data_IF_360818024089
#
_entry.id   IF_360818024089
#
_cell.length_a   1.000
_cell.length_b   1.000
_cell.length_c   1.000
_cell.angle_alpha   90.00
_cell.angle_beta   90.00
_cell.angle_gamma   90.00
#
_symmetry.space_group_name_H-M   'P 1'
#
loop_
_entity.id
_entity.type
_entity.pdbx_description
1 polymer ?
#
# COMPACT_ATOMS: atom_id res chain seq x y z
N UNK A 1 19.75 -61.33 20.57
CA UNK A 1 18.44 -60.93 19.91
C UNK A 1 18.60 -59.84 19.05
N UNK A 2 19.37 -59.72 17.97
CA UNK A 2 18.99 -59.74 16.82
C UNK A 2 18.06 -58.38 16.47
N UNK A 3 18.96 -57.44 15.31
CA UNK A 3 19.28 -57.29 14.19
C UNK A 3 19.17 -55.96 13.70
N UNK A 4 20.29 -55.51 12.40
CA UNK A 4 20.08 -54.68 11.13
C UNK A 4 19.80 -53.05 11.68
N UNK A 5 21.29 -52.79 11.46
CA UNK A 5 21.21 -51.38 10.14
C UNK A 5 21.55 -52.23 8.63
N UNK A 6 20.94 -51.18 8.07
CA UNK A 6 21.56 -50.68 7.09
C UNK A 6 21.48 -49.02 6.74
N UNK A 7 22.31 -48.86 6.05
CA UNK A 7 23.67 -48.01 4.94
C UNK A 7 23.01 -47.68 3.72
N UNK A 8 23.62 -46.42 3.72
CA UNK A 8 23.71 -45.89 2.74
C UNK A 8 22.86 -45.85 0.78
N UNK A 9 22.40 -44.52 0.50
CA UNK A 9 22.70 -44.09 -0.74
C UNK A 9 22.37 -42.42 -0.63
N UNK A 10 22.77 -41.55 -1.14
CA UNK A 10 22.86 -40.73 -2.23
C UNK A 10 21.75 -39.73 -2.42
N UNK A 11 21.36 -38.89 -2.28
CA UNK A 11 21.41 -37.87 -3.75
C UNK A 11 21.76 -36.39 -3.53
N UNK A 12 22.36 -35.99 -3.80
CA UNK A 12 22.96 -34.63 -4.31
C UNK A 12 22.34 -33.27 -3.50
N UNK A 13 23.05 -32.73 -3.12
CA UNK A 13 22.69 -31.66 -2.95
C UNK A 13 22.60 -30.34 -4.12
N UNK A 14 21.17 -29.55 -4.78
CA UNK A 14 20.96 -28.89 -5.04
C UNK A 14 20.73 -27.75 -4.10
N UNK A 15 21.80 -26.89 -3.77
CA UNK A 15 21.40 -25.95 -3.51
C UNK A 15 19.98 -24.81 -3.05
N UNK A 16 19.18 -24.70 -2.60
CA UNK A 16 17.46 -23.47 -3.55
C UNK A 16 18.26 -22.45 -2.81
N UNK A 17 18.84 -21.75 -3.84
CA UNK A 17 18.52 -19.98 -3.70
C UNK A 17 17.69 -19.38 -3.08
N UNK A 18 18.13 -18.72 -1.99
CA UNK A 18 16.73 -18.02 -1.11
C UNK A 18 16.40 -17.05 -2.47
N UNK A 19 15.29 -16.26 -2.48
CA UNK A 19 14.57 -15.63 -3.37
C UNK A 19 15.20 -14.44 -3.18
N UNK A 20 16.26 -13.75 -3.17
CA UNK A 20 16.54 -12.47 -3.78
C UNK A 20 15.58 -11.56 -4.20
N UNK A 21 15.20 -10.09 -3.15
CA UNK A 21 14.58 -8.95 -3.67
C UNK A 21 14.98 -8.72 -5.16
N UNK A 22 13.62 -9.01 -6.44
CA UNK A 22 14.27 -8.21 -7.56
C UNK A 22 15.31 -6.91 -7.74
N UNK A 23 16.11 -6.96 -7.93
CA UNK A 23 16.99 -6.01 -8.15
C UNK A 23 16.36 -5.08 -9.10
N UNK A 24 16.20 -3.91 -9.12
CA UNK A 24 15.94 -2.59 -9.97
C UNK A 24 16.58 -3.06 -11.56
N UNK A 25 15.42 -3.60 -12.38
CA UNK A 25 16.53 -3.64 -14.22
C UNK A 25 16.80 -2.10 -14.07
N UNK A 26 18.09 -1.80 -13.90
CA UNK A 26 18.56 -1.01 -15.01
C UNK A 26 18.85 -1.99 -16.39
N UNK A 27 18.11 -1.07 -17.29
CA UNK A 27 18.46 -1.79 -18.85
C UNK A 27 20.05 -2.21 -18.90
N UNK A 28 20.27 -3.50 -19.33
CA UNK A 28 21.40 -3.89 -19.91
C UNK A 28 20.99 -5.07 -20.80
N UNK A 29 20.72 -4.97 -22.09
CA UNK A 29 20.59 -6.13 -23.01
C UNK A 29 21.64 -6.42 -23.50
N UNK A 30 21.69 -7.85 -23.11
CA UNK A 30 22.63 -9.22 -24.24
C UNK A 30 21.66 -10.33 -24.40
N UNK A 31 20.48 -10.64 -24.81
CA UNK A 31 20.26 -11.72 -25.35
C UNK A 31 19.94 -11.66 -27.11
N UNK A 32 19.91 -12.62 -27.47
CA UNK A 32 19.98 -12.54 -29.40
C UNK A 32 19.25 -11.56 -29.83
N UNK A 33 18.90 -11.17 -31.01
CA UNK A 33 17.84 -9.68 -31.74
C UNK A 33 16.74 -10.50 -31.90
N UNK A 34 16.12 -10.98 -30.88
CA UNK A 34 14.47 -11.25 -31.27
C UNK A 34 13.54 -10.30 -31.49
N UNK A 35 12.50 -10.22 -32.39
CA UNK A 35 11.41 -9.18 -32.12
C UNK A 35 11.02 -8.45 -30.86
N UNK A 36 10.41 -7.22 -31.26
CA UNK A 36 10.17 -6.54 -29.97
C UNK A 36 8.93 -7.40 -29.43
N UNK A 37 9.34 -8.09 -27.91
CA UNK A 37 7.77 -8.66 -27.72
C UNK A 37 6.77 -7.81 -27.45
N UNK A 38 5.45 -7.99 -28.10
CA UNK A 38 4.57 -7.42 -28.35
C UNK A 38 3.79 -7.37 -26.85
N UNK A 39 3.90 -5.62 -26.59
CA UNK A 39 2.78 -5.06 -25.15
C UNK A 39 2.10 -6.23 -24.98
N UNK A 40 1.59 -6.84 -23.78
CA UNK A 40 0.40 -7.52 -23.69
C UNK A 40 -1.01 -6.67 -22.43
N UNK A 41 -1.70 -7.41 -22.74
CA UNK A 41 -2.48 -6.94 -21.43
C UNK A 41 -1.98 -7.17 -20.16
N UNK A 42 -2.75 -6.61 -18.79
CA UNK A 42 -1.91 -6.69 -17.93
C UNK A 42 -3.34 -6.87 -16.98
N UNK A 43 -3.57 -7.03 -15.71
CA UNK A 43 -4.25 -7.53 -14.35
C UNK A 43 -3.79 -5.88 -13.67
N UNK A 44 -4.55 -5.32 -12.90
CA UNK A 44 -4.10 -4.37 -11.79
C UNK A 44 -5.20 -4.98 -10.95
N UNK A 45 -4.57 -5.60 -9.82
CA UNK A 45 -5.21 -5.85 -8.35
C UNK A 45 -5.19 -5.27 -7.06
N UNK A 46 -6.78 -4.91 -7.15
CA UNK A 46 -6.64 -3.69 -6.00
C UNK A 46 -6.88 -4.49 -4.22
N UNK A 47 -6.40 -4.09 -3.41
CA UNK A 47 -6.00 -5.06 -2.27
C UNK A 47 -6.42 -3.32 -1.31
N UNK A 48 -5.55 -3.03 0.07
CA UNK A 48 -6.06 -2.19 0.55
C UNK A 48 -5.10 -0.90 0.15
N UNK A 49 -5.74 -0.17 -1.74
CA UNK A 49 -5.11 0.86 -2.17
C UNK A 49 -6.08 0.96 -3.36
N UNK A 50 -7.68 1.22 -2.07
CA UNK A 50 -8.67 1.69 -3.13
C UNK A 50 -8.43 3.30 -3.70
N UNK A 51 -8.05 3.69 -4.65
CA UNK A 51 -7.92 5.03 -5.08
C UNK A 51 -6.90 4.87 -6.78
N UNK A 52 -7.65 6.08 -6.87
CA UNK A 52 -6.37 6.63 -8.43
C UNK A 52 -5.70 7.14 -8.51
N UNK A 53 -5.61 8.47 -7.53
CA UNK A 53 -4.09 9.40 -6.97
C UNK A 53 -3.14 8.63 -6.43
N UNK A 54 -2.02 9.12 -6.74
CA UNK A 54 -0.61 8.51 -6.03
C UNK A 54 -0.32 6.81 -6.19
N UNK A 55 -0.94 6.32 -7.43
CA UNK A 55 -0.90 4.78 -7.17
C UNK A 55 0.00 4.55 -8.34
N UNK A 56 1.25 4.10 -7.89
CA UNK A 56 2.40 3.67 -8.46
C UNK A 56 2.18 2.44 -9.32
N UNK A 57 1.26 1.32 -9.12
CA UNK A 57 1.04 -0.16 -9.99
C UNK A 57 -0.15 0.51 -11.06
N UNK A 58 -0.76 1.80 -10.97
CA UNK A 58 -1.63 1.99 -12.01
C UNK A 58 -1.05 2.42 -13.05
N UNK A 59 0.02 3.70 -12.95
CA UNK A 59 0.67 4.61 -13.27
C UNK A 59 1.75 3.43 -14.40
N UNK A 60 2.60 2.76 -13.47
CA UNK A 60 3.28 1.81 -13.98
C UNK A 60 2.40 0.65 -14.98
N UNK A 61 1.46 0.22 -15.08
CA UNK A 61 0.63 -0.70 -15.48
C UNK A 61 -0.07 -0.08 -17.36
N UNK A 62 -0.66 1.05 -16.67
CA UNK A 62 -0.83 2.32 -18.42
C UNK A 62 0.72 2.48 -18.98
N UNK A 63 1.87 2.50 -18.52
CA UNK A 63 2.22 3.02 -19.41
C UNK A 63 3.18 1.58 -19.89
N UNK A 64 3.01 0.19 -19.38
CA UNK A 64 3.57 -0.67 -19.82
C UNK A 64 3.10 -1.38 -20.59
N UNK A 65 1.25 -1.84 -20.46
CA UNK A 65 0.01 -2.81 -20.93
C UNK A 65 -0.27 -2.45 -22.57
N UNK A 66 -0.87 -3.20 -22.88
CA UNK A 66 -1.60 -2.83 -24.60
C UNK A 66 -2.83 -2.03 -23.77
N UNK A 67 -4.03 -3.05 -22.89
CA UNK A 67 -4.92 -2.65 -22.14
C UNK A 67 -4.93 -3.10 -20.39
N UNK A 68 -5.55 -2.84 -19.83
CA UNK A 68 -5.62 -2.64 -18.51
C UNK A 68 -7.16 -3.06 -17.81
N UNK A 69 -6.67 -4.39 -17.11
CA UNK A 69 -8.25 -5.04 -16.50
C UNK A 69 -8.19 -4.94 -14.42
N UNK A 70 -8.43 -3.90 -13.98
CA UNK A 70 -8.46 -3.41 -12.38
C UNK A 70 -9.59 -4.75 -11.94
N UNK A 71 -9.02 -5.25 -11.33
CA UNK A 71 -9.40 -6.10 -10.54
C UNK A 71 -9.85 -5.88 -9.08
N UNK A 72 -10.58 -6.69 -8.18
CA UNK A 72 -10.74 -6.65 -6.70
C UNK A 72 -11.19 -8.09 -6.55
N UNK A 73 -10.96 -9.05 -5.79
CA UNK A 73 -11.29 -10.12 -4.78
C UNK A 73 -11.61 -10.14 -3.78
N UNK A 74 -12.80 -10.49 -3.10
CA UNK A 74 -13.09 -10.62 -2.44
C UNK A 74 -12.70 -12.65 -1.43
N UNK A 75 -11.51 -11.93 -0.95
CA UNK A 75 -11.51 -13.20 -0.17
C UNK A 75 -11.94 -14.18 0.74
N UNK A 76 -12.77 -15.07 0.91
CA UNK A 76 -13.02 -15.28 1.74
C UNK A 76 -12.28 -15.93 3.15
N UNK A 77 -11.05 -16.02 3.04
CA UNK A 77 -9.98 -15.81 4.46
C UNK A 77 -10.75 -14.42 5.21
N UNK A 78 -10.78 -13.17 4.04
CA UNK A 78 -11.06 -11.78 4.56
C UNK A 78 -11.78 -11.25 5.65
N UNK A 79 -13.12 -11.93 4.57
CA UNK A 79 -14.77 -12.02 4.59
C UNK A 79 -15.23 -13.02 5.92
N UNK A 80 -14.32 -14.10 6.04
CA UNK A 80 -14.83 -15.13 6.64
C UNK A 80 -14.63 -15.28 8.23
N UNK A 81 -14.70 -16.24 9.16
CA UNK A 81 -14.22 -16.27 10.79
C UNK A 81 -12.59 -16.32 10.53
N UNK A 82 -12.71 -15.50 11.58
CA UNK A 82 -10.91 -15.60 12.17
C UNK A 82 -10.72 -16.94 13.21
N UNK A 83 -9.24 -17.16 13.77
CA UNK A 83 -9.56 -18.95 14.18
C UNK A 83 -10.13 -19.06 15.30
N UNK A 84 -10.64 -17.60 16.17
CA UNK A 84 -10.81 -17.68 17.17
C UNK A 84 -12.50 -17.22 17.32
N UNK A 85 -13.01 -17.41 15.92
CA UNK A 85 -14.54 -17.56 15.63
C UNK A 85 -14.95 -16.32 15.56
N UNK A 86 -14.46 -14.79 15.65
CA UNK A 86 -14.70 -13.84 15.58
C UNK A 86 -15.01 -13.41 13.57
N UNK A 87 -15.63 -12.89 13.69
CA UNK A 87 -15.86 -11.98 12.15
C UNK A 87 -14.06 -11.36 12.03
N UNK A 88 -13.67 -12.23 10.53
CA UNK A 88 -12.41 -11.05 10.37
C UNK A 88 -12.15 -9.73 10.16
N UNK A 89 -13.49 -9.58 8.93
CA UNK A 89 -14.42 -8.77 8.47
C UNK A 89 -15.26 -8.22 9.69
N UNK A 90 -15.41 -7.07 9.95
CA UNK A 90 -16.96 -6.85 10.95
C UNK A 90 -17.59 -6.11 9.92
N UNK A 91 -18.92 -5.95 10.18
CA UNK A 91 -20.32 -5.64 9.25
C UNK A 91 -19.95 -4.10 8.84
N UNK A 92 -19.18 -3.27 9.94
CA UNK A 92 -19.26 -1.59 9.89
C UNK A 92 -18.05 -1.50 8.26
N UNK A 93 -17.00 -2.35 9.01
CA UNK A 93 -15.47 -2.15 7.81
C UNK A 93 -16.21 -2.98 6.48
N UNK A 94 -16.71 -4.26 6.59
CA UNK A 94 -17.26 -5.20 5.31
C UNK A 94 -18.19 -3.56 4.73
N UNK A 95 -18.83 -2.82 4.94
CA UNK A 95 -20.04 -1.66 4.37
C UNK A 95 -19.37 -0.84 4.05
N UNK A 96 -17.91 -0.24 4.89
CA UNK A 96 -17.11 0.89 4.67
C UNK A 96 -16.16 -0.04 3.28
N UNK A 97 -15.69 -0.87 3.08
CA UNK A 97 -15.44 -1.39 1.63
C UNK A 97 -16.12 -1.66 0.84
N UNK A 98 -17.24 -2.17 1.17
CA UNK A 98 -18.26 -1.93 0.12
C UNK A 98 -18.62 -0.50 -0.60
N UNK A 99 -18.58 0.76 0.21
CA UNK A 99 -18.59 2.10 -0.10
C UNK A 99 -17.24 2.02 -1.00
N UNK A 100 -16.37 2.00 -0.55
CA UNK A 100 -14.95 2.30 -1.46
C UNK A 100 -14.68 1.50 -2.77
N UNK A 101 -15.31 0.86 -2.87
CA UNK A 101 -15.20 -0.14 -3.85
C UNK A 101 -16.26 0.38 -5.10
N UNK A 102 -17.37 0.73 -4.59
CA UNK A 102 -18.36 1.36 -5.26
C UNK A 102 -18.15 2.97 -6.00
N UNK A 103 -17.25 3.53 -4.74
CA UNK A 103 -16.39 5.07 -5.58
C UNK A 103 -14.92 4.39 -6.50
N UNK A 104 -14.50 3.53 -6.05
CA UNK A 104 -13.33 3.26 -6.83
C UNK A 104 -14.05 2.42 -8.16
N UNK A 105 -15.05 2.50 -8.33
CA UNK A 105 -15.33 1.40 -9.82
C UNK A 105 -16.42 2.39 -10.37
N UNK A 106 -16.92 3.81 -10.20
CA UNK A 106 -17.17 4.60 -10.42
C UNK A 106 -16.60 5.48 -11.02
N UNK A 107 -15.04 5.60 -10.34
CA UNK A 107 -14.18 6.45 -10.73
C UNK A 107 -13.73 5.99 -11.85
N UNK A 108 -13.49 4.43 -11.85
CA UNK A 108 -12.27 3.98 -13.53
C UNK A 108 -13.43 3.77 -14.69
N UNK A 109 -14.99 3.72 -14.28
CA UNK A 109 -15.83 4.29 -15.32
C UNK A 109 -15.58 5.64 -15.59
N UNK A 110 -15.58 6.35 -15.08
CA UNK A 110 -15.40 7.71 -15.29
C UNK A 110 -14.43 8.27 -15.93
N UNK A 111 -13.14 7.14 -15.94
CA UNK A 111 -11.91 7.35 -16.55
C UNK A 111 -11.38 6.48 -17.75
N UNK A 112 -13.15 6.01 -18.46
CA UNK A 112 -13.01 4.87 -19.29
C UNK A 112 -12.81 3.27 -19.21
N UNK A 113 -12.56 2.70 -18.24
CA UNK A 113 -12.13 1.82 -17.65
C UNK A 113 -13.39 1.13 -16.80
N UNK A 114 -12.83 0.13 -16.27
CA UNK A 114 -14.05 -0.55 -15.09
C UNK A 114 -13.64 -1.36 -13.86
N UNK A 115 -13.63 -1.91 -12.92
CA UNK A 115 -13.13 -2.44 -11.62
C UNK A 115 -13.69 -4.05 -11.86
N UNK A 116 -13.46 -4.80 -12.45
CA UNK A 116 -13.96 -6.23 -12.68
C UNK A 116 -14.01 -6.95 -10.70
N UNK A 117 -14.57 -7.58 -10.47
CA UNK A 117 -15.05 -7.97 -8.70
C UNK A 117 -15.46 -9.41 -8.97
N UNK A 118 -14.90 -10.48 -8.25
CA UNK A 118 -14.58 -11.79 -8.28
C UNK A 118 -14.92 -12.03 -6.65
N UNK A 119 -15.42 -13.32 -6.13
CA UNK A 119 -15.69 -13.69 -4.68
C UNK A 119 -14.49 -15.14 -4.87
N UNK A 120 -13.41 -15.51 -4.02
CA UNK A 120 -12.47 -16.34 -4.39
C UNK A 120 -11.23 -16.28 -3.80
N UNK A 121 -10.56 -17.30 -3.68
CA UNK A 121 -8.89 -16.81 -3.55
C UNK A 121 -7.90 -16.24 -4.41
N UNK A 122 -7.67 -15.14 -4.03
CA UNK A 122 -6.73 -14.60 -5.46
C UNK A 122 -6.03 -15.36 -5.87
N UNK A 123 -5.16 -16.37 -5.59
CA UNK A 123 -4.34 -17.10 -6.31
C UNK A 123 -4.99 -18.42 -6.86
N UNK A 124 -5.95 -18.63 -7.17
CA UNK A 124 -7.17 -18.79 -7.97
C UNK A 124 -7.54 -18.45 -9.05
N UNK A 125 -8.06 -17.08 -8.65
CA UNK A 125 -8.87 -16.47 -9.21
C UNK A 125 -7.54 -15.48 -10.57
N UNK A 126 -6.92 -14.85 -10.07
CA UNK A 126 -5.81 -14.09 -11.26
C UNK A 126 -5.44 -15.00 -11.98
N UNK A 127 -4.74 -16.28 -11.79
CA UNK A 127 -4.39 -17.02 -12.96
C UNK A 127 -5.25 -17.37 -13.85
N UNK A 128 -7.14 -17.69 -13.94
CA UNK A 128 -8.17 -17.92 -14.45
C UNK A 128 -8.21 -16.61 -15.65
N UNK A 129 -8.29 -15.66 -15.03
CA UNK A 129 -8.07 -13.85 -15.33
C UNK A 129 -7.32 -13.65 -16.47
N UNK A 130 -5.65 -14.22 -15.78
CA UNK A 130 -4.67 -13.89 -16.63
C UNK A 130 -4.58 -14.57 -18.10
N UNK A 131 -5.08 -15.97 -18.20
CA UNK A 131 -5.15 -16.94 -18.89
C UNK A 131 -6.34 -16.56 -20.02
N UNK A 132 -7.63 -15.79 -19.90
CA UNK A 132 -8.48 -15.52 -19.96
C UNK A 132 -8.65 -14.36 -21.31
N UNK A 133 -7.68 -13.45 -20.56
CA UNK A 133 -6.79 -12.27 -21.49
C UNK A 133 -6.41 -12.07 -21.88
N UNK A 134 -5.41 -13.09 -21.93
CA UNK A 134 -3.98 -13.38 -22.41
C UNK A 134 -2.80 -12.60 -21.76
N UNK A 135 -3.23 -11.95 -20.58
CA UNK A 135 -2.03 -10.76 -19.73
C UNK A 135 -1.08 -11.18 -19.45
N UNK A 136 0.47 -10.72 -20.03
CA UNK A 136 1.57 -10.89 -19.23
C UNK A 136 1.90 -10.52 -17.94
N UNK A 137 1.12 -9.75 -17.05
CA UNK A 137 1.47 -9.68 -15.90
C UNK A 137 0.43 -8.76 -15.10
N UNK A 138 0.74 -9.42 -13.79
CA UNK A 138 -0.24 -8.36 -12.84
C UNK A 138 0.46 -7.56 -12.09
N UNK A 139 -0.22 -5.93 -11.41
CA UNK A 139 0.51 -5.54 -11.17
C UNK A 139 -0.28 -5.48 -9.66
N UNK A 140 0.35 -4.88 -8.43
CA UNK A 140 -0.45 -4.86 -7.43
C UNK A 140 1.03 -4.19 -6.30
N UNK A 141 0.02 -2.91 -4.97
CA UNK A 141 0.93 -2.60 -3.94
C UNK A 141 0.88 -4.16 -3.55
N UNK A 142 2.40 -4.33 -2.64
CA UNK A 142 2.85 -5.15 -1.44
C UNK A 142 2.28 -4.77 -0.09
N UNK A 143 1.78 -5.83 0.38
CA UNK A 143 1.83 -6.02 2.04
C UNK A 143 2.67 -6.06 2.70
N UNK A 144 2.56 -6.32 3.71
CA UNK A 144 3.43 -6.22 5.33
C UNK A 144 3.16 -7.55 5.66
N UNK A 145 2.17 -7.75 6.17
CA UNK A 145 1.61 -8.76 6.96
C UNK A 145 2.05 -10.40 6.52
N UNK A 146 1.75 -11.36 7.74
CA UNK A 146 2.23 -12.59 7.75
C UNK A 146 1.02 -13.08 6.44
N UNK A 147 -0.16 -13.02 6.93
CA UNK A 147 -1.28 -13.55 5.86
C UNK A 147 -0.90 -13.27 4.57
N UNK A 148 -0.48 -12.05 4.15
CA UNK A 148 -0.80 -10.84 2.94
C UNK A 148 0.84 -11.81 2.57
N UNK A 149 1.62 -11.57 2.87
CA UNK A 149 2.98 -12.44 2.50
C UNK A 149 2.43 -14.14 1.72
N UNK A 150 1.69 -14.57 2.68
CA UNK A 150 1.33 -16.09 2.05
C UNK A 150 0.46 -15.71 0.83
N UNK A 151 -0.77 -14.99 0.53
CA UNK A 151 -1.41 -14.95 -0.46
C UNK A 151 -0.36 -14.50 -1.49
N UNK A 152 0.59 -13.54 -1.31
CA UNK A 152 1.46 -13.20 -2.56
C UNK A 152 2.02 -13.96 -2.87
N UNK A 153 2.88 -14.66 -2.14
CA UNK A 153 3.87 -15.68 -2.58
C UNK A 153 2.80 -17.01 -3.06
N UNK A 154 1.55 -16.91 -2.85
CA UNK A 154 0.90 -18.19 -3.66
C UNK A 154 0.37 -17.69 -5.05
N UNK A 155 0.09 -16.57 -4.51
CA UNK A 155 -0.48 -15.96 -6.08
C UNK A 155 0.98 -15.85 -7.00
N UNK A 156 2.33 -14.96 -7.03
CA UNK A 156 3.14 -15.60 -7.79
C UNK A 156 3.88 -16.50 -8.20
N UNK A 157 3.46 -17.76 -7.55
CA UNK A 157 3.63 -18.73 -8.10
C UNK A 157 2.74 -19.29 -9.12
N UNK A 158 1.42 -19.05 -8.58
CA UNK A 158 0.11 -19.41 -9.99
C UNK A 158 -0.08 -19.08 -11.09
N UNK A 159 0.66 -17.47 -11.32
CA UNK A 159 1.10 -16.56 -12.21
C UNK A 159 1.92 -17.08 -12.97
N UNK A 160 3.09 -17.85 -12.33
CA UNK A 160 4.20 -18.07 -12.78
C UNK A 160 3.83 -19.54 -13.75
N UNK A 161 3.09 -20.62 -13.41
CA UNK A 161 2.31 -21.29 -13.64
C UNK A 161 1.85 -20.88 -15.46
N UNK A 162 0.83 -19.84 -14.95
CA UNK A 162 0.01 -19.22 -16.01
C UNK A 162 0.68 -18.57 -17.17
N UNK A 163 2.21 -18.14 -17.09
CA UNK A 163 3.01 -17.57 -18.00
C UNK A 163 2.90 -16.17 -17.82
N UNK A 164 2.46 -15.83 -16.73
CA UNK A 164 2.36 -13.99 -16.55
C UNK A 164 3.22 -13.74 -14.98
N UNK A 165 3.88 -12.54 -15.13
CA UNK A 165 4.76 -11.89 -14.11
C UNK A 165 4.33 -11.17 -13.05
N UNK A 166 3.98 -11.69 -11.13
CA UNK A 166 3.74 -10.73 -10.49
C UNK A 166 4.50 -9.38 -9.94
N UNK A 167 3.98 -8.18 -10.63
CA UNK A 167 4.85 -7.63 -10.08
C UNK A 167 4.22 -6.25 -9.05
N UNK A 168 5.37 -6.38 -8.02
CA UNK A 168 4.52 -5.48 -6.57
C UNK A 168 5.45 -4.29 -6.57
N UNK A 169 4.59 -3.21 -6.35
CA UNK A 169 5.20 -2.28 -5.76
C UNK A 169 4.74 -1.79 -4.33
N UNK A 170 5.58 -0.31 -3.82
CA UNK A 170 5.60 -0.34 -2.64
C UNK A 170 4.87 1.27 -2.16
N UNK A 171 3.70 0.94 -2.10
CA UNK A 171 2.82 2.87 -1.97
C UNK A 171 2.36 2.52 -0.28
N UNK A 172 2.11 1.96 0.76
CA UNK A 172 1.99 1.87 1.81
C UNK A 172 2.04 3.14 2.70
N UNK A 173 3.19 3.58 2.68
CA UNK A 173 3.33 4.35 3.78
C UNK A 173 4.32 5.68 2.97
N UNK A 174 4.33 6.88 3.60
CA UNK A 174 4.84 8.57 3.83
C UNK A 174 5.86 8.35 3.00
N UNK A 175 7.50 7.51 3.78
CA UNK A 175 8.57 7.68 3.83
C UNK A 175 8.71 6.42 2.60
N UNK A 176 9.29 6.24 1.82
CA UNK A 176 9.22 5.25 0.60
C UNK A 176 10.33 4.04 0.81
N UNK A 177 10.21 3.05 1.03
CA UNK A 177 10.81 1.83 1.35
C UNK A 177 12.97 2.02 1.08
N UNK A 178 12.75 2.57 0.16
CA UNK A 178 13.77 2.70 -0.70
C UNK A 178 14.97 3.77 -0.40
N UNK A 179 14.07 4.61 0.27
CA UNK A 179 14.37 5.89 0.69
C UNK A 179 14.78 6.21 2.07
N UNK A 180 14.53 4.64 2.77
CA UNK A 180 15.01 4.98 4.46
C UNK A 180 16.59 5.02 4.33
N UNK A 181 17.02 5.68 5.41
CA UNK A 181 19.44 5.49 5.88
C UNK A 181 19.41 4.31 5.93
N UNK A 182 18.43 2.95 6.27
CA UNK A 182 19.06 2.31 6.89
C UNK A 182 17.67 0.68 6.04
N UNK A 183 18.55 -0.55 6.27
CA UNK A 183 17.76 -1.66 5.57
C UNK A 183 16.82 -1.59 6.78
N UNK A 184 16.10 -2.51 6.70
CA UNK A 184 15.22 -3.03 7.68
C UNK A 184 15.80 -3.85 8.79
N UNK A 185 16.55 -4.48 7.89
CA UNK A 185 17.25 -5.63 9.12
C UNK A 185 17.46 -5.10 9.84
N UNK A 186 18.21 -4.02 10.06
CA UNK A 186 19.04 -2.80 10.92
C UNK A 186 18.00 -1.54 11.47
N UNK A 187 16.54 -1.61 11.04
CA UNK A 187 16.20 -0.50 11.51
C UNK A 187 15.98 0.01 12.84
N UNK A 188 15.92 0.81 13.18
CA UNK A 188 16.21 1.22 14.98
C UNK A 188 14.62 0.58 15.56
N UNK A 189 14.68 -0.42 16.69
CA UNK A 189 13.48 -1.00 17.37
C UNK A 189 12.52 0.11 18.26
N UNK A 190 13.22 1.31 18.29
CA UNK A 190 12.35 2.16 19.26
C UNK A 190 11.94 2.91 18.16
N UNK A 191 10.82 3.84 18.59
CA UNK A 191 10.10 5.03 17.19
C UNK A 191 11.05 6.27 17.25
N UNK A 192 11.82 6.61 18.41
CA UNK A 192 12.53 8.09 18.64
C UNK A 192 13.65 8.22 17.41
N UNK A 193 14.16 7.07 17.56
CA UNK A 193 15.57 6.29 16.77
C UNK A 193 14.95 6.27 15.18
N UNK A 194 14.20 5.68 14.87
CA UNK A 194 13.30 5.69 13.42
C UNK A 194 13.30 7.55 13.06
N UNK A 195 12.51 7.93 13.51
CA UNK A 195 12.43 9.19 13.54
C UNK A 195 13.28 9.90 13.28
N UNK A 196 14.43 9.94 14.43
CA UNK A 196 15.37 11.09 13.88
C UNK A 196 16.47 10.62 13.16
N UNK A 197 16.63 9.22 12.98
CA UNK A 197 17.20 8.92 11.13
C UNK A 197 16.24 9.01 10.01
N UNK A 198 15.24 9.18 9.81
CA UNK A 198 14.48 10.17 8.73
C UNK A 198 14.40 11.55 8.73
N UNK A 199 14.61 12.21 9.93
CA UNK A 199 15.63 13.65 9.69
C UNK A 199 16.12 14.03 8.49
N UNK A 200 15.89 15.39 8.10
CA UNK A 200 16.24 15.39 6.65
C UNK A 200 15.95 15.12 5.77
N UNK A 201 14.97 13.73 5.53
CA UNK A 201 14.53 13.20 4.60
C UNK A 201 13.55 13.69 3.60
N UNK A 202 13.76 14.19 2.62
CA UNK A 202 12.21 14.49 1.72
C UNK A 202 11.54 13.21 0.97
N UNK A 203 10.28 13.70 1.36
CA UNK A 203 8.89 12.77 1.24
C UNK A 203 8.91 13.12 -0.90
N UNK A 204 8.75 11.70 -1.53
CA UNK A 204 8.91 11.92 -2.88
C UNK A 204 7.40 12.14 -2.98
N UNK A 205 7.10 13.11 -3.94
CA UNK A 205 5.97 13.51 -4.95
C UNK A 205 4.85 12.80 -4.90
N UNK A 206 3.55 12.77 -4.51
CA UNK A 206 2.62 11.46 -5.21
C UNK A 206 2.65 11.06 -7.00
N UNK A 207 2.58 10.14 -7.30
CA UNK A 207 2.16 9.87 -8.43
C UNK A 207 1.41 10.22 -9.09
N UNK A 208 1.08 11.21 -10.06
CA UNK A 208 0.27 11.72 -11.25
C UNK A 208 -0.31 10.51 -11.46
N UNK A 209 -2.18 10.21 -11.17
CA UNK A 209 -3.00 9.63 -12.10
C UNK A 209 -2.77 9.60 -13.61
N UNK A 210 -3.01 8.91 -14.62
CA UNK A 210 -2.47 8.79 -15.64
C UNK A 210 -3.85 9.55 -16.46
N UNK A 211 -3.25 10.47 -17.01
CA UNK A 211 -4.52 11.58 -17.92
C UNK A 211 -6.00 10.77 -18.14
N UNK A 212 -5.52 9.63 -18.88
CA UNK A 212 -6.48 8.63 -19.85
C UNK A 212 -5.87 7.01 -18.74
N UNK A 213 -6.92 6.38 -18.61
CA UNK A 213 -6.80 5.01 -18.41
C UNK A 213 -6.30 3.84 -19.93
N UNK A 214 -5.60 3.33 -19.39
CA UNK A 214 -5.84 2.09 -20.66
C UNK A 214 -7.60 1.62 -21.00
N UNK A 215 -7.85 1.40 -22.00
CA UNK A 215 -8.92 0.70 -22.02
C UNK A 215 -9.12 -0.85 -21.56
N UNK A 216 -10.43 -1.25 -21.36
CA UNK A 216 -10.25 -3.39 -20.94
C UNK A 216 -9.82 -3.47 -22.12
N UNK A 217 -9.64 -4.81 -21.71
CA UNK A 217 -8.79 -5.73 -22.92
C UNK A 217 -10.06 -5.99 -24.51
N UNK A 218 -9.83 -6.56 -24.97
CA UNK A 218 -11.03 -6.94 -26.16
C UNK A 218 -12.06 -7.76 -25.68
N UNK A 219 -11.26 -8.79 -24.93
CA UNK A 219 -12.06 -10.27 -24.07
C UNK A 219 -13.06 -9.44 -23.47
N UNK A 220 -14.50 -9.46 -24.14
CA UNK A 220 -15.73 -9.82 -22.60
C UNK A 220 -15.72 -10.48 -21.85
N UNK A 221 -15.38 -9.72 -20.81
CA UNK A 221 -15.40 -10.01 -18.88
C UNK A 221 -16.79 -9.28 -17.96
N UNK A 222 -17.57 -10.25 -17.89
CA UNK A 222 -18.93 -9.37 -17.37
C UNK A 222 -17.95 -8.57 -15.52
N UNK A 223 -18.41 -7.43 -15.43
CA UNK A 223 -17.49 -7.06 -14.50
C UNK A 223 -18.04 -7.22 -13.30
N UNK A 224 -19.14 -7.83 -12.86
CA UNK A 224 -19.14 -8.96 -12.03
C UNK A 224 -19.89 -7.90 -11.09
N UNK A 225 -20.83 -8.45 -10.27
CA UNK A 225 -21.82 -7.20 -8.94
C UNK A 225 -20.62 -7.25 -7.53
N UNK A 226 -20.74 -5.96 -7.17
CA UNK A 226 -20.54 -5.81 -5.42
C UNK A 226 -21.29 -6.69 -4.91
N UNK A 227 -20.72 -7.80 -3.60
CA UNK A 227 -21.56 -8.77 -2.84
C UNK A 227 -22.09 -7.67 -2.26
N UNK A 228 -23.57 -8.20 -1.83
CA UNK A 228 -24.03 -7.40 -0.61
C UNK A 228 -23.83 -7.90 0.57
N UNK A 229 -24.05 -7.14 1.42
CA UNK A 229 -22.88 -7.97 3.06
C UNK A 229 -23.71 -9.07 3.23
N UNK A 230 -25.18 -9.52 3.38
CA UNK A 230 -25.79 -10.90 3.40
C UNK A 230 -24.83 -12.32 2.47
N UNK A 231 -24.35 -11.36 1.08
CA UNK A 231 -23.57 -12.28 0.89
C UNK A 231 -22.27 -12.44 1.83
N UNK A 232 -21.74 -11.40 2.11
CA UNK A 232 -20.13 -11.69 3.09
C UNK A 232 -20.85 -12.28 4.58
N UNK A 233 -21.76 -12.94 4.51
CA UNK A 233 -22.61 -13.52 5.84
C UNK A 233 -23.02 -12.75 6.66
N UNK A 234 -23.19 -11.65 6.72
CA UNK A 234 -23.97 -11.15 7.94
C UNK A 234 -25.56 -11.29 7.93
N UNK A 235 -25.81 -11.78 9.55
CA UNK A 235 -27.10 -12.19 9.25
C UNK A 235 -28.04 -10.53 9.09
N UNK A 236 -29.23 -10.56 8.92
CA UNK A 236 -30.21 -9.31 9.60
C UNK A 236 -30.15 -8.83 10.65
N UNK A 237 -30.12 -9.62 11.64
CA UNK A 237 -29.79 -8.97 13.00
C UNK A 237 -28.86 -8.18 13.10
N UNK A 238 -27.82 -8.68 12.56
CA UNK A 238 -26.49 -7.61 12.59
C UNK A 238 -26.35 -6.36 12.15
N UNK A 239 -27.37 -6.95 10.74
CA UNK A 239 -27.46 -5.39 9.62
C UNK A 239 -28.52 -4.80 10.61
N UNK A 240 -29.57 -4.68 11.10
CA UNK A 240 -30.56 -4.05 11.61
C UNK A 240 -29.48 -3.30 13.30
N UNK A 241 -28.80 -4.00 13.53
CA UNK A 241 -28.02 -3.03 14.87
C UNK A 241 -26.91 -2.49 14.01
N UNK A 242 -26.39 -2.55 12.78
CA UNK A 242 -24.78 -1.84 12.25
C UNK A 242 -26.00 -0.23 11.84
N UNK A 243 -27.04 -0.34 11.21
CA UNK A 243 -28.00 0.68 10.38
C UNK A 243 -28.73 1.34 11.71
N UNK A 244 -29.28 0.87 13.32
CA UNK A 244 -29.39 1.73 14.01
C UNK A 244 -28.40 2.56 14.65
N UNK A 245 -26.34 2.25 14.75
CA UNK A 245 -25.81 2.64 15.57
C UNK A 245 -25.41 4.13 14.96
N UNK A 246 -25.94 4.98 15.50
CA UNK A 246 -25.05 6.45 14.80
C UNK A 246 -23.77 6.14 15.37
N UNK A 247 -22.86 6.09 14.45
CA UNK A 247 -21.02 6.30 14.90
C UNK A 247 -20.77 6.93 16.04
N UNK A 248 -19.63 7.21 16.63
CA UNK A 248 -19.53 7.11 18.20
C UNK A 248 -19.31 9.13 18.39
N UNK A 249 -19.00 9.48 17.08
CA UNK A 249 -19.61 10.88 16.99
C UNK A 249 -20.16 11.56 16.08
N UNK A 250 -21.57 10.51 16.00
CA UNK A 250 -22.47 11.02 15.27
C UNK A 250 -22.76 11.65 13.60
N UNK A 251 -21.37 10.90 13.07
CA UNK A 251 -21.09 11.41 11.55
C UNK A 251 -21.14 10.01 11.15
N UNK A 252 -21.62 10.17 9.75
CA UNK A 252 -21.63 8.64 9.18
C UNK A 252 -20.29 8.30 8.58
N UNK A 253 -19.26 7.45 8.75
CA UNK A 253 -18.29 7.28 7.83
C UNK A 253 -18.46 6.23 6.46
N UNK A 254 -18.11 7.16 5.54
CA UNK A 254 -18.28 6.49 4.03
C UNK A 254 -17.16 6.18 3.55
N UNK A 255 -17.18 5.04 2.84
CA UNK A 255 -15.83 4.47 2.35
C UNK A 255 -15.58 5.46 0.41
N UNK A 256 -14.62 5.40 0.36
CA UNK A 256 -14.33 6.10 -0.78
C UNK A 256 -12.94 6.80 -0.97
N UNK A 257 -12.59 6.93 -2.23
CA UNK A 257 -11.55 7.98 -2.24
C UNK A 257 -12.36 9.50 -2.39
N UNK A 258 -13.15 9.77 -3.24
CA UNK A 258 -14.08 10.98 -3.07
C UNK A 258 -14.01 11.32 -1.76
N UNK A 259 -15.08 10.81 -0.41
CA UNK A 259 -15.56 11.27 0.77
C UNK A 259 -13.85 11.20 1.21
N UNK A 260 -12.71 10.99 0.86
CA UNK A 260 -11.60 10.47 1.65
C UNK A 260 -10.89 12.36 1.32
N UNK A 261 -10.91 12.38 -0.28
CA UNK A 261 -10.57 13.67 -1.00
C UNK A 261 -11.37 14.85 -0.51
N UNK A 262 -12.44 14.75 -0.23
CA UNK A 262 -13.60 15.77 0.43
C UNK A 262 -13.63 15.87 1.84
N UNK A 263 -13.05 15.36 2.35
CA UNK A 263 -12.63 15.64 3.90
C UNK A 263 -11.22 15.84 4.24
N UNK A 264 -10.47 15.96 3.34
CA UNK A 264 -9.48 16.53 3.66
C UNK A 264 -9.66 18.00 3.43
N UNK A 265 -9.94 18.13 2.05
CA UNK A 265 -9.72 19.34 1.58
C UNK A 265 -10.58 20.29 2.41
N UNK A 266 -11.91 19.80 2.79
CA UNK A 266 -12.77 20.65 3.88
C UNK A 266 -12.14 20.99 5.48
N UNK A 267 -11.10 19.51 5.78
CA UNK A 267 -10.44 20.27 7.04
C UNK A 267 -9.09 21.30 7.03
N UNK A 268 -8.31 20.99 5.55
CA UNK A 268 -7.58 21.87 4.96
C UNK A 268 -7.99 23.42 5.14
N UNK A 269 -9.34 23.68 4.37
CA UNK A 269 -9.85 24.90 4.90
C UNK A 269 -10.14 24.92 6.41
N UNK A 270 -11.29 24.40 7.04
CA UNK A 270 -11.20 25.05 8.22
C UNK A 270 -9.65 25.21 8.84
N UNK A 271 -8.64 24.28 8.92
CA UNK A 271 -7.54 24.88 9.08
C UNK A 271 -7.01 25.89 9.05
N UNK A 272 -7.12 26.26 7.76
CA UNK A 272 -6.73 28.07 7.22
C UNK A 272 -7.50 28.78 7.91
N UNK A 273 -8.75 28.93 8.05
CA UNK A 273 -9.32 30.24 8.37
C UNK A 273 -9.04 29.93 10.17
N UNK A 274 -8.86 28.95 10.91
CA UNK A 274 -8.45 29.26 11.99
C UNK A 274 -7.19 29.98 12.42
N UNK A 275 -6.52 29.22 11.82
CA UNK A 275 -4.76 30.10 11.47
C UNK A 275 -5.06 31.85 11.33
N UNK A 276 -5.77 32.16 10.40
CA UNK A 276 -6.64 33.86 9.98
C UNK A 276 -7.33 34.14 11.13
N UNK A 277 -8.03 33.51 11.79
CA UNK A 277 -8.77 34.20 13.16
C UNK A 277 -7.63 34.06 13.93
N UNK A 278 -6.32 33.20 14.10
CA UNK A 278 -5.51 33.56 15.67
C UNK A 278 -4.98 34.75 15.40
N UNK A 279 -4.60 35.11 14.30
CA UNK A 279 -3.83 36.43 13.35
C UNK A 279 -4.82 37.75 13.73
N UNK A 280 -5.74 37.55 13.81
CA UNK A 280 -7.06 38.63 13.88
C UNK A 280 -7.15 38.93 15.89
N UNK A 281 -7.33 37.70 16.33
CA UNK A 281 -7.87 37.37 17.83
C UNK A 281 -6.94 37.29 18.73
N UNK A 282 -6.04 36.48 18.65
CA UNK A 282 -4.98 36.46 20.06
C UNK A 282 -5.59 35.69 20.90
N UNK A 283 -6.30 34.15 20.53
CA UNK A 283 -6.11 33.27 21.08
C UNK A 283 -7.41 32.33 20.91
N UNK A 284 -7.07 30.89 20.75
CA UNK A 284 -8.35 29.90 20.13
C UNK A 284 -7.66 28.68 20.42
N UNK A 285 -7.71 27.26 21.39
CA UNK A 285 -7.12 26.07 20.54
C UNK A 285 -7.04 25.51 19.86
N UNK A 286 -5.79 24.35 18.81
CA UNK A 286 -5.54 24.16 17.96
C UNK A 286 -6.73 23.26 17.89
N UNK A 287 -7.35 23.48 16.49
CA UNK A 287 -8.35 22.24 16.76
C UNK A 287 -8.01 21.03 15.35
N UNK A 288 -7.07 20.63 15.76
CA UNK A 288 -6.34 19.79 15.15
C UNK A 288 -6.94 18.05 15.79
N UNK A 289 -6.87 17.73 16.99
CA UNK A 289 -7.20 16.47 17.62
C UNK A 289 -8.33 15.73 16.64
N UNK A 290 -9.46 16.20 16.44
CA UNK A 290 -10.61 15.56 16.13
C UNK A 290 -10.74 15.07 14.79
N UNK A 291 -9.93 15.59 13.35
CA UNK A 291 -9.60 15.00 12.25
C UNK A 291 -8.92 14.00 12.11
N UNK A 292 -7.60 13.80 12.86
CA UNK A 292 -6.71 12.46 12.66
C UNK A 292 -7.02 11.08 13.44
N UNK A 293 -8.38 11.46 14.11
CA UNK A 293 -9.06 10.09 14.81
C UNK A 293 -10.08 10.00 13.57
N UNK A 294 -10.16 10.49 12.55
CA UNK A 294 -11.12 10.17 11.84
C UNK A 294 -10.84 9.76 10.07
N UNK A 295 -9.56 10.09 10.05
CA UNK A 295 -9.16 10.05 8.63
C UNK A 295 -8.37 8.35 8.43
N UNK A 296 -7.80 7.60 9.79
CA UNK A 296 -7.85 6.46 9.88
C UNK A 296 -8.38 5.41 8.86
N UNK A 297 -9.71 5.27 8.50
CA UNK A 297 -10.32 4.20 7.67
C UNK A 297 -9.99 4.50 6.02
N UNK A 298 -9.73 5.52 5.90
CA UNK A 298 -9.82 5.83 4.41
C UNK A 298 -8.09 5.77 3.96
N UNK A 299 -7.19 5.46 4.86
CA UNK A 299 -5.87 5.47 5.11
C UNK A 299 -5.65 4.06 5.35
N UNK A 300 -6.40 3.11 5.68
CA UNK A 300 -6.33 1.81 5.73
C UNK A 300 -6.52 0.79 4.92
N UNK A 301 -7.73 1.58 4.08
CA UNK A 301 -8.37 1.09 2.46
C UNK A 301 -7.29 1.79 1.43
N UNK A 302 -6.49 2.24 1.91
CA UNK A 302 -5.75 3.20 0.73
C UNK A 302 -6.90 3.88 -0.03
N UNK A 303 -7.99 4.82 0.59
CA UNK A 303 -8.50 5.81 -0.35
C UNK A 303 -7.80 6.99 -0.50
N UNK A 304 -6.95 7.22 0.58
CA UNK A 304 -5.81 8.07 0.61
C UNK A 304 -4.67 7.83 0.94
N UNK A 305 -3.92 8.28 0.04
CA UNK A 305 -2.69 8.04 -0.04
C UNK A 305 -1.74 9.14 1.35
N UNK A 306 -1.28 8.19 1.76
CA UNK A 306 -0.42 9.43 3.10
C UNK A 306 0.63 10.65 2.51
N UNK A 307 1.33 10.34 0.90
CA UNK A 307 1.88 11.45 0.29
C UNK A 307 1.03 11.97 -0.22
N UNK A 308 -0.03 11.87 -0.46
CA UNK A 308 -1.26 13.14 -1.08
C UNK A 308 -1.59 13.68 0.10
N UNK A 309 -2.06 13.64 1.19
CA UNK A 309 -2.24 14.36 2.39
C UNK A 309 -0.95 14.90 3.07
N UNK A 310 0.02 14.64 2.93
CA UNK A 310 1.50 15.46 3.17
C UNK A 310 1.42 16.27 1.98
N UNK A 311 1.41 16.27 1.23
CA UNK A 311 1.33 17.69 -0.27
C UNK A 311 0.32 18.65 -0.08
N UNK A 312 -0.61 18.47 0.22
CA UNK A 312 -1.56 19.11 0.96
C UNK A 312 -1.78 19.85 2.05
N UNK A 313 -1.42 19.39 2.85
CA UNK A 313 -1.02 20.01 4.37
C UNK A 313 0.28 21.02 4.22
N UNK A 314 1.37 20.42 3.42
CA UNK A 314 2.51 21.61 2.87
C UNK A 314 1.75 22.94 1.94
N UNK A 315 1.36 22.30 0.90
CA UNK A 315 1.12 23.58 0.20
C UNK A 315 -0.26 24.57 1.23
N UNK A 316 -0.86 24.24 2.02
CA UNK A 316 -1.33 24.99 3.07
C UNK A 316 -0.97 25.45 4.19
N UNK A 317 0.28 25.38 4.36
CA UNK A 317 1.36 26.14 5.39
C UNK A 317 2.27 26.63 4.52
N UNK A 318 2.64 26.08 3.03
CA UNK A 318 3.65 27.16 2.65
C UNK A 318 2.71 28.68 1.95
N UNK A 319 1.29 28.32 1.41
CA UNK A 319 0.55 29.54 1.38
C UNK A 319 0.86 30.67 2.28
N UNK A 320 0.91 30.50 3.85
CA UNK A 320 0.34 31.09 5.02
C UNK A 320 1.83 31.59 4.95
N UNK A 321 3.11 30.59 4.90
CA UNK A 321 4.60 31.19 4.93
C UNK A 321 4.90 32.07 3.86
N UNK A 322 4.15 32.15 2.52
CA UNK A 322 4.48 33.05 1.61
C UNK A 322 4.60 34.83 2.14
N UNK A 323 4.39 34.84 3.23
CA UNK A 323 3.98 35.91 3.92
C UNK A 323 5.13 36.29 5.50
N UNK A 324 6.00 35.25 5.38
CA UNK A 324 6.65 34.88 6.50
C UNK A 324 7.80 34.76 5.51
N UNK A 325 8.95 35.55 5.94
CA UNK A 325 10.38 35.23 5.75
C UNK A 325 11.37 34.24 6.51
N UNK A 326 10.79 32.71 6.27
CA UNK A 326 11.56 31.75 6.93
C UNK A 326 11.93 30.70 5.42
N UNK A 327 13.16 29.58 5.37
CA UNK A 327 12.97 28.60 4.49
C UNK A 327 12.34 26.92 4.69
N UNK A 328 12.09 26.30 3.99
CA UNK A 328 12.03 24.98 4.05
C UNK A 328 12.30 24.38 5.27
N UNK A 329 10.44 23.76 5.57
CA UNK A 329 9.33 23.40 6.64
C UNK A 329 9.91 21.86 7.15
N UNK A 330 10.93 21.17 6.99
CA UNK A 330 10.85 19.92 6.66
C UNK A 330 11.25 19.67 7.49
N UNK A 331 12.91 20.46 8.26
CA UNK A 331 13.75 20.30 9.35
C UNK A 331 13.07 20.34 10.36
N UNK A 332 12.03 21.79 10.70
CA UNK A 332 11.70 22.18 11.85
C UNK A 332 10.60 21.30 12.19
N UNK A 333 9.63 20.48 11.10
CA UNK A 333 8.48 20.04 11.42
C UNK A 333 9.20 18.47 12.07
N UNK A 334 10.06 17.70 11.51
CA UNK A 334 10.49 16.12 12.18
C UNK A 334 11.44 16.98 13.33
N UNK A 335 12.04 17.84 14.05
CA UNK A 335 12.38 18.19 14.98
C UNK A 335 12.37 18.94 16.44
N UNK A 336 11.14 19.49 15.86
CA UNK A 336 10.21 20.23 16.97
C UNK A 336 9.76 19.73 18.17
N UNK A 337 10.35 20.08 19.53
CA UNK A 337 9.06 20.37 20.59
C UNK A 337 8.13 21.01 20.28
N UNK A 338 6.65 20.42 20.51
CA UNK A 338 5.36 21.24 20.69
C UNK A 338 4.89 22.55 20.26
N UNK A 339 6.21 23.58 20.46
CA UNK A 339 6.16 24.59 20.03
C UNK A 339 6.14 25.68 18.68
N UNK A 340 5.97 24.64 17.77
CA UNK A 340 5.20 25.09 15.90
C UNK A 340 4.06 25.43 16.29
N UNK A 341 3.27 25.94 14.89
CA UNK A 341 1.42 25.56 14.90
C UNK A 341 1.62 24.62 14.70
N UNK A 342 0.49 24.13 16.29
CA UNK A 342 1.02 22.48 16.85
C UNK A 342 0.31 21.28 16.19
N UNK A 343 -0.73 21.66 15.34
CA UNK A 343 -1.83 20.85 14.19
C UNK A 343 -0.97 19.94 13.55
N UNK A 344 0.20 20.72 12.75
CA UNK A 344 0.37 19.84 11.27
C UNK A 344 1.72 19.08 11.62
N UNK A 345 2.53 19.92 12.45
CA UNK A 345 2.91 19.10 13.32
C UNK A 345 2.86 17.54 13.70
N UNK A 346 1.62 17.93 14.76
CA UNK A 346 1.33 16.45 14.92
C UNK A 346 0.68 15.62 14.24
N UNK A 347 0.26 15.94 13.01
CA UNK A 347 -0.11 14.90 12.05
C UNK A 347 0.91 14.49 11.29
N UNK A 348 1.77 14.80 11.10
CA UNK A 348 2.86 14.60 10.68
C UNK A 348 3.73 13.17 11.48
N UNK A 349 4.10 13.93 13.01
CA UNK A 349 4.05 12.67 13.80
C UNK A 349 3.63 11.01 13.66
N UNK A 350 2.08 11.70 13.67
CA UNK A 350 0.89 10.42 13.63
C UNK A 350 1.17 9.78 12.07
N UNK A 351 1.84 10.06 11.13
CA UNK A 351 2.47 9.61 9.84
C UNK A 351 3.50 8.27 10.61
N UNK A 352 4.19 9.12 11.16
CA UNK A 352 5.17 8.93 10.96
C UNK A 352 5.31 7.12 11.69
N UNK A 353 4.05 7.41 12.96
CA UNK A 353 3.81 6.46 13.71
C UNK A 353 3.53 4.87 13.00
N UNK A 354 2.13 5.73 11.71
CA UNK A 354 2.07 4.80 11.09
C UNK A 354 2.30 3.75 10.34
N UNK A 355 3.65 4.45 9.63
CA UNK A 355 5.25 3.85 8.68
C UNK A 355 5.99 3.07 9.85
N UNK A 356 6.37 3.53 10.49
CA UNK A 356 7.34 2.42 12.03
C UNK A 356 6.51 1.55 12.12
N UNK A 357 5.01 1.74 12.28
CA UNK A 357 4.52 0.48 12.52
C UNK A 357 4.50 -0.86 10.97
N UNK A 358 4.70 -0.16 10.09
CA UNK A 358 4.45 -0.72 8.27
C UNK A 358 5.63 -0.98 8.12
N UNK A 359 6.87 -0.60 8.44
CA UNK A 359 7.81 -0.97 8.39
C UNK A 359 8.60 -2.56 9.29
N UNK A 360 8.32 -2.23 10.66
CA UNK A 360 8.80 -2.72 11.75
C UNK A 360 7.98 -4.20 11.13
N UNK A 361 6.25 -4.16 10.91
CA UNK A 361 5.96 -5.24 10.57
C UNK A 361 6.94 -6.37 9.66
N UNK A 362 7.02 -5.56 8.50
CA UNK A 362 7.91 -5.67 7.51
C UNK A 362 9.07 -6.69 7.75
N UNK A 363 9.55 -5.74 8.68
CA UNK A 363 10.99 -6.55 9.59
C UNK A 363 10.80 -8.11 10.30
N UNK A 364 9.71 -8.29 10.73
CA UNK A 364 9.76 -9.17 11.83
C UNK A 364 8.54 -10.26 11.42
N UNK A 365 8.28 -10.04 9.76
CA UNK A 365 7.60 -10.79 8.94
C UNK A 365 8.29 -11.16 8.11
N UNK A 366 9.41 -10.91 7.29
CA UNK A 366 10.59 -11.41 6.66
C UNK A 366 11.64 -12.05 7.56
N UNK A 367 11.55 -11.88 8.44
CA UNK A 367 12.65 -12.54 10.01
C UNK A 367 12.19 -14.11 10.27
N UNK A 368 10.65 -13.76 10.86
CA UNK A 368 9.92 -14.75 11.15
C UNK A 368 9.72 -15.86 10.08
N UNK A 369 9.30 -15.57 8.98
CA UNK A 369 9.30 -16.43 7.92
C UNK A 369 10.45 -17.09 7.55
N UNK A 370 11.66 -16.75 7.41
CA UNK A 370 13.13 -16.98 7.35
C UNK A 370 13.56 -17.88 8.35
N UNK A 371 12.86 -17.81 9.94
CA UNK A 371 13.21 -18.42 10.69
C UNK A 371 12.23 -19.94 10.88
N UNK A 372 10.96 -19.97 10.15
CA UNK A 372 10.04 -20.85 9.93
C UNK A 372 10.82 -22.11 8.48
N UNK A 373 11.50 -21.12 7.95
CA UNK A 373 11.39 -21.82 6.45
C UNK A 373 13.41 -22.76 6.75
N UNK A 374 13.42 -22.69 7.93
CA UNK A 374 14.86 -23.45 8.39
C UNK A 374 16.32 -22.60 7.88
N UNK A 375 16.03 -21.51 7.32
CA UNK A 375 17.40 -20.74 6.64
C UNK A 375 17.95 -20.05 7.84
N UNK A 376 18.43 -20.39 8.61
CA UNK A 376 19.40 -19.30 9.53
C UNK A 376 20.91 -20.10 8.93
N UNK A 377 20.92 -19.03 8.08
CA UNK A 377 22.46 -19.37 7.91
C UNK A 377 23.27 -17.84 7.92
N UNK A 378 24.01 -17.96 9.18
CA UNK A 378 25.11 -16.79 9.50
C UNK A 378 25.79 -16.59 8.13
N UNK A 379 25.35 -15.31 7.99
CA UNK A 379 25.94 -14.86 6.59
C UNK A 379 27.45 -13.71 7.27
N UNK A 380 28.54 -14.45 6.74
CA UNK A 380 29.54 -13.65 7.17
C UNK A 380 29.94 -12.56 5.86
N UNK A 381 29.58 -11.71 6.52
CA UNK A 381 30.17 -10.16 5.74
C UNK A 381 31.57 -10.20 4.86
N UNK A 382 31.12 -10.15 3.50
CA UNK A 382 32.38 -9.72 2.87
C UNK A 382 32.74 -8.13 2.82
N UNK A 383 33.97 -7.29 3.25
CA UNK A 383 34.00 -6.50 3.37
C UNK A 383 34.07 -5.17 2.23
N UNK A 384 33.23 -4.58 1.69
CA UNK A 384 33.60 -3.43 0.49
C UNK A 384 34.99 -3.02 0.39
N UNK A 385 35.05 -3.30 -0.76
CA UNK A 385 36.27 -2.95 -1.53
C UNK A 385 35.95 -1.38 -1.93
N UNK A 386 36.74 -0.46 -1.33
CA UNK A 386 37.12 0.93 -1.59
C UNK A 386 36.93 1.23 -3.39
N UNK A 387 35.92 1.90 -3.17
CA UNK A 387 36.32 2.37 -4.96
C UNK A 387 37.13 3.28 -4.92
N UNK A 388 38.43 3.79 -6.13
CA UNK A 388 39.08 4.31 -6.04
C UNK A 388 38.17 6.23 -6.39
N UNK A 389 39.59 6.99 -5.54
CA UNK A 389 39.61 8.51 -5.85
C UNK A 389 39.44 8.58 -6.97
N UNK A 390 38.87 9.40 -7.63
CA UNK A 390 38.82 10.76 -8.75
C UNK A 390 39.77 11.81 -8.63
N UNK A 391 41.19 11.39 -8.97
CA UNK A 391 42.17 12.06 -9.38
C UNK A 391 41.45 13.47 -10.06
N UNK A 392 41.24 14.63 -9.51
CA UNK A 392 41.64 16.13 -9.87
C UNK A 392 42.38 16.34 -11.27
N UNK A 393 42.21 16.71 -12.60
CA UNK A 393 42.63 17.88 -13.57
C UNK A 393 41.91 18.44 -14.16
#
# INVERSE_FOLDING_TARGET
>A
MQVLLPSLATCLLTAALIPQLPKRVTGGNSGPPGMPAGRKPALLWFRNDLRLHDHEPLAAACAGATSLLPVYVFDPREFGKSPNGFDKTGPYRAKFVLEALGDLRAKLRAAGSDLLVRTGKPEDVLPELVRSIGAGSVYCHGEVTAEDAKVEGAVSKALDKAGAALKVFWGGTLFHVDDLPFKLATMPPNYSDFRQALSGRDVRQPVEPPAQLKGLPAASVCPGELPTLRQLGFDAATLSRCAGDKDAAGAHLRGGETEALQRLSEFVARFRGQQQQHQQHGNQEAAAPNFCCKISPWLALGCLSPRQLYVQLQQTAGAAVASAKQPALLPVLLCGTADGPAGMQWLLFELLWRDFFRFITKKYTVTGMAQRLGTSSSIKEVPATAAPAMAMA
#
